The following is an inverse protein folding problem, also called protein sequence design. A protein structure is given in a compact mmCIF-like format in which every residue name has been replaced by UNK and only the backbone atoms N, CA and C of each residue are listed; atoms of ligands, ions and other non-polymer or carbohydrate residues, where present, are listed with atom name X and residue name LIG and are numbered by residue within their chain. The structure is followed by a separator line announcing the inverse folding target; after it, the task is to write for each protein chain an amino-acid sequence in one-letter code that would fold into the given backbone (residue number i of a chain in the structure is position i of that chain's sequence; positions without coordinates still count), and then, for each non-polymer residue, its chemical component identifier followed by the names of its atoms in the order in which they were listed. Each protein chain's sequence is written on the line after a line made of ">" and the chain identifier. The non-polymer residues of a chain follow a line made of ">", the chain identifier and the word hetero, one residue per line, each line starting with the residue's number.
data_IF_486281675507
#
_entry.id   IF_486281675507
#
_cell.length_a   1.000
_cell.length_b   1.000
_cell.length_c   1.000
_cell.angle_alpha   90.00
_cell.angle_beta   90.00
_cell.angle_gamma   90.00
#
_symmetry.space_group_name_H-M   'P 1'
#
loop_
_entity.id
_entity.type
_entity.pdbx_description
1 polymer ?
#
# COMPACT_ATOMS: atom_id res chain seq x y z
N UNK A 1 29.91 48.71 -12.62
CA UNK A 1 29.05 50.36 -12.91
C UNK A 1 28.16 49.79 -13.45
N UNK A 2 27.21 51.12 -13.00
CA UNK A 2 25.87 51.12 -13.72
C UNK A 2 24.64 50.65 -13.70
N UNK A 3 23.45 50.63 -12.68
CA UNK A 3 21.74 50.38 -12.76
C UNK A 3 21.91 50.94 -14.24
N UNK A 4 20.61 50.81 -14.96
CA UNK A 4 19.28 50.96 -14.82
C UNK A 4 18.32 50.24 -15.94
N UNK A 5 16.90 50.07 -15.43
CA UNK A 5 15.73 50.45 -16.04
C UNK A 5 15.18 49.90 -17.22
N UNK A 6 14.14 48.70 -17.22
CA UNK A 6 13.11 48.67 -18.12
C UNK A 6 12.18 49.71 -18.58
N UNK A 7 11.87 49.91 -19.64
CA UNK A 7 10.43 50.56 -19.94
C UNK A 7 10.42 50.64 -21.71
N UNK A 8 9.06 49.76 -21.83
CA UNK A 8 8.40 50.69 -23.07
C UNK A 8 7.88 49.52 -24.49
N UNK A 9 7.14 49.59 -25.03
CA UNK A 9 5.92 48.92 -26.56
C UNK A 9 5.66 47.31 -26.24
N UNK A 10 4.47 47.73 -26.19
CA UNK A 10 2.82 48.56 -26.35
C UNK A 10 2.15 47.82 -27.82
N UNK A 11 1.26 47.06 -27.40
CA UNK A 11 0.29 46.80 -28.64
C UNK A 11 0.57 46.48 -30.02
N UNK A 12 0.22 44.98 -30.06
CA UNK A 12 -0.51 44.61 -31.50
C UNK A 12 -1.41 43.64 -31.25
N UNK A 13 -2.64 44.07 -32.17
CA UNK A 13 -3.84 43.87 -32.28
C UNK A 13 -3.89 42.20 -32.26
N UNK A 14 -4.83 41.75 -32.07
CA UNK A 14 -5.76 40.64 -32.74
C UNK A 14 -7.10 40.51 -32.42
N UNK A 15 -7.65 41.09 -33.53
CA UNK A 15 -9.18 40.83 -33.77
C UNK A 15 -9.46 39.69 -35.10
N UNK A 16 -9.63 38.55 -34.33
CA UNK A 16 -10.98 37.71 -36.00
C UNK A 16 -11.47 36.72 -34.89
N UNK A 17 -12.72 36.73 -35.07
CA UNK A 17 -14.06 36.64 -34.69
C UNK A 17 -14.62 34.97 -36.06
N UNK A 18 -14.33 34.19 -35.61
CA UNK A 18 -15.06 33.32 -36.80
C UNK A 18 -15.67 32.27 -36.14
N UNK A 19 -16.89 32.46 -35.73
CA UNK A 19 -18.11 31.33 -35.84
C UNK A 19 -18.61 30.22 -36.11
N UNK A 20 -19.16 28.85 -35.29
CA UNK A 20 -20.04 27.97 -35.95
C UNK A 20 -20.18 27.34 -37.27
N UNK A 21 -19.79 26.07 -37.16
CA UNK A 21 -20.74 25.26 -37.84
C UNK A 21 -21.28 24.56 -37.27
N UNK A 22 -22.77 24.09 -37.44
CA UNK A 22 -23.76 23.15 -36.56
C UNK A 22 -23.42 21.80 -37.72
N UNK A 23 -23.53 20.81 -36.51
CA UNK A 23 -23.77 19.43 -37.08
C UNK A 23 -25.31 18.89 -36.56
N UNK A 24 -26.01 18.18 -37.32
CA UNK A 24 -27.57 17.61 -36.91
C UNK A 24 -27.74 16.88 -38.12
N UNK A 25 -28.90 16.06 -38.06
CA UNK A 25 -28.10 14.56 -38.22
C UNK A 25 -28.90 13.77 -39.60
N UNK A 26 -28.34 12.81 -39.89
CA UNK A 26 -28.86 12.48 -41.13
C UNK A 26 -29.42 10.62 -40.72
N UNK A 27 -30.87 10.89 -40.27
CA UNK A 27 -32.18 9.72 -40.60
C UNK A 27 -31.41 8.61 -40.56
N UNK A 28 -32.46 7.69 -40.33
CA UNK A 28 -32.44 6.39 -40.11
C UNK A 28 -32.52 5.37 -41.20
N UNK A 29 -31.86 4.47 -41.29
CA UNK A 29 -32.23 3.25 -42.69
C UNK A 29 -33.03 2.11 -41.71
N UNK A 30 -34.11 1.97 -42.10
CA UNK A 30 -34.45 0.24 -41.13
C UNK A 30 -34.23 -0.80 -41.92
N UNK A 31 -33.40 -1.81 -40.82
CA UNK A 31 -32.87 -3.27 -41.49
C UNK A 31 -33.67 -3.98 -40.00
N UNK A 32 -34.67 -4.61 -40.79
CA UNK A 32 -35.23 -5.63 -40.08
C UNK A 32 -35.13 -6.99 -40.11
N UNK A 33 -35.03 -7.77 -39.17
CA UNK A 33 -35.50 -8.74 -39.49
C UNK A 33 -33.66 -9.75 -38.64
N UNK A 34 -34.12 -11.30 -38.34
CA UNK A 34 -33.58 -12.28 -37.85
C UNK A 34 -32.06 -11.86 -36.85
N UNK A 35 -31.72 -12.79 -35.94
CA UNK A 35 -32.14 -14.22 -35.38
C UNK A 35 -32.88 -14.39 -33.88
N UNK A 36 -33.71 -15.45 -33.63
CA UNK A 36 -33.52 -16.20 -32.80
C UNK A 36 -32.85 -16.45 -31.91
N UNK A 37 -31.95 -16.38 -30.73
CA UNK A 37 -31.44 -17.50 -30.07
C UNK A 37 -31.65 -17.56 -28.41
N UNK A 38 -31.99 -18.96 -28.56
CA UNK A 38 -32.67 -19.10 -27.25
C UNK A 38 -31.00 -19.57 -26.59
N UNK A 39 -30.86 -19.23 -25.36
CA UNK A 39 -29.86 -20.01 -23.98
C UNK A 39 -29.39 -18.87 -22.97
N UNK A 40 -29.37 -18.71 -22.09
CA UNK A 40 -29.67 -20.22 -21.48
C UNK A 40 -29.85 -19.14 -19.69
N UNK A 41 -30.54 -19.77 -18.37
CA UNK A 41 -29.90 -19.02 -17.42
C UNK A 41 -29.07 -18.33 -16.80
N UNK A 42 -29.24 -17.18 -16.47
CA UNK A 42 -28.13 -16.55 -15.58
C UNK A 42 -28.04 -17.06 -14.31
N UNK A 43 -27.90 -18.24 -14.28
CA UNK A 43 -27.68 -18.39 -12.48
C UNK A 43 -25.40 -18.31 -13.20
N UNK A 44 -25.46 -17.46 -12.40
CA UNK A 44 -24.40 -16.31 -12.64
C UNK A 44 -24.33 -15.24 -11.03
N UNK A 45 -24.65 -16.16 -9.95
CA UNK A 45 -23.77 -15.80 -8.91
C UNK A 45 -23.02 -13.97 -8.98
N UNK A 46 -23.82 -13.23 -8.94
CA UNK A 46 -23.71 -11.77 -9.48
C UNK A 46 -23.38 -11.68 -7.78
N UNK A 47 -21.82 -11.55 -7.16
CA UNK A 47 -21.40 -10.86 -6.50
C UNK A 47 -21.13 -9.79 -6.37
N UNK A 48 -22.26 -8.52 -6.56
CA UNK A 48 -21.85 -7.28 -6.52
C UNK A 48 -20.89 -6.47 -6.07
N UNK A 49 -19.53 -7.20 -6.13
CA UNK A 49 -18.62 -6.83 -5.34
C UNK A 49 -18.18 -4.88 -5.54
N UNK A 50 -19.42 -4.52 -4.62
CA UNK A 50 -18.96 -3.06 -4.01
C UNK A 50 -17.96 -3.61 -2.85
N UNK A 51 -16.27 -4.26 -2.79
CA UNK A 51 -15.13 -4.18 -2.00
C UNK A 51 -14.58 -3.39 -1.47
N UNK A 52 -14.40 -2.45 -1.17
CA UNK A 52 -13.70 -1.91 -0.53
C UNK A 52 -12.88 -3.23 0.69
N UNK A 53 -12.05 -3.90 -0.35
CA UNK A 53 -11.40 -5.24 0.41
C UNK A 53 -10.08 -5.08 0.79
N UNK A 54 -10.24 -5.63 2.22
CA UNK A 54 -8.43 -6.42 2.19
C UNK A 54 -7.67 -7.04 1.86
N UNK A 55 -6.54 -6.95 0.83
CA UNK A 55 -5.80 -7.98 0.80
C UNK A 55 -5.13 -8.87 1.28
N UNK A 56 -4.86 -10.04 1.39
CA UNK A 56 -3.61 -10.80 2.03
C UNK A 56 -2.82 -11.09 1.44
N UNK A 57 -1.86 -11.19 2.31
CA UNK A 57 -0.31 -11.93 1.54
C UNK A 57 0.41 -12.59 2.92
N UNK A 58 0.71 -13.97 3.02
CA UNK A 58 1.63 -14.17 4.01
C UNK A 58 3.36 -14.34 3.84
N UNK A 59 4.00 -13.98 4.13
CA UNK A 59 5.34 -13.71 4.25
C UNK A 59 6.15 -14.83 5.31
N UNK A 60 7.38 -15.31 4.78
CA UNK A 60 8.06 -16.07 5.66
C UNK A 60 9.41 -15.21 5.57
N UNK A 61 10.32 -15.28 6.69
CA UNK A 61 11.81 -14.86 7.00
C UNK A 61 12.59 -15.79 7.30
N UNK A 62 14.19 -16.91 7.18
CA UNK A 62 14.57 -17.29 7.94
C UNK A 62 16.09 -16.55 7.96
N UNK A 63 16.56 -16.51 8.81
CA UNK A 63 17.85 -15.83 9.17
C UNK A 63 19.10 -17.29 10.31
N UNK A 64 19.82 -17.89 9.15
CA UNK A 64 19.95 -19.12 10.46
C UNK A 64 19.11 -19.81 10.88
N UNK A 65 19.02 -20.26 12.09
CA UNK A 65 18.36 -20.84 13.21
C UNK A 65 16.94 -19.56 13.37
N UNK A 66 16.97 -18.44 13.29
CA UNK A 66 15.89 -17.80 13.60
C UNK A 66 14.93 -17.64 12.28
N UNK A 67 13.69 -17.83 12.82
CA UNK A 67 12.33 -17.68 12.06
C UNK A 67 11.02 -16.29 11.83
N UNK A 68 10.83 -15.91 11.06
CA UNK A 68 10.01 -15.01 10.96
C UNK A 68 8.69 -15.17 10.25
N UNK A 69 7.55 -15.15 10.43
CA UNK A 69 6.07 -15.36 9.78
C UNK A 69 5.09 -13.98 9.87
N UNK A 70 4.60 -13.68 8.92
CA UNK A 70 3.67 -12.83 8.66
C UNK A 70 2.12 -12.72 7.89
N UNK A 71 1.70 -13.00 8.19
CA UNK A 71 0.01 -12.51 7.68
C UNK A 71 -0.16 -10.99 8.01
N UNK A 72 0.02 -10.39 6.72
CA UNK A 72 -0.36 -8.95 6.14
C UNK A 72 -1.59 -8.90 5.57
N UNK A 73 -2.49 -7.94 5.97
CA UNK A 73 -3.72 -7.42 5.44
C UNK A 73 -3.06 -5.95 5.26
N UNK A 74 -3.50 -6.14 3.58
CA UNK A 74 -3.90 -4.19 3.43
C UNK A 74 -4.93 -3.82 2.73
N UNK A 75 -5.44 -2.42 2.88
CA UNK A 75 -6.27 -1.47 2.33
C UNK A 75 -5.73 -0.40 1.76
N UNK A 76 -5.42 -0.05 0.53
CA UNK A 76 -5.16 1.01 0.56
C UNK A 76 -4.01 1.09 0.76
N UNK A 77 -3.79 2.33 1.49
CA UNK A 77 -2.28 2.46 2.69
C UNK A 77 -2.53 2.19 3.79
N UNK A 78 -3.42 1.32 4.20
CA UNK A 78 -3.60 1.08 5.90
C UNK A 78 -2.78 -0.69 5.65
N UNK A 79 -2.41 -0.92 6.58
CA UNK A 79 -1.93 -2.51 7.14
C UNK A 79 -1.65 -3.01 8.28
N UNK A 80 -2.30 -3.88 8.46
CA UNK A 80 -2.73 -4.73 9.86
C UNK A 80 -2.12 -6.55 9.55
N UNK A 81 -1.89 -7.14 11.04
CA UNK A 81 -1.44 -8.33 10.20
C UNK A 81 -0.55 -8.96 11.76
N UNK A 82 -0.83 -10.26 11.87
CA UNK A 82 -0.14 -11.07 12.27
C UNK A 82 1.24 -11.29 12.50
N UNK A 83 2.37 -11.15 13.33
CA UNK A 83 3.68 -11.48 13.50
C UNK A 83 4.13 -12.32 14.35
N UNK A 84 4.88 -13.43 13.82
CA UNK A 84 5.89 -14.22 14.99
C UNK A 84 7.23 -14.22 14.59
N UNK A 85 7.93 -13.65 15.46
CA UNK A 85 9.22 -14.04 15.33
C UNK A 85 9.77 -15.33 16.42
N UNK A 86 9.93 -16.04 15.93
CA UNK A 86 10.70 -17.54 16.49
C UNK A 86 12.31 -17.44 16.62
N UNK A 87 12.95 -17.25 17.73
CA UNK A 87 14.27 -17.09 17.95
C UNK A 87 15.20 -18.39 18.95
N UNK A 88 15.55 -18.96 18.05
CA UNK A 88 16.87 -20.24 18.63
C UNK A 88 17.28 -19.72 20.52
N UNK A 89 16.60 -20.55 20.92
CA UNK A 89 16.79 -20.73 22.36
C UNK A 89 16.18 -19.14 23.20
N UNK A 90 15.09 -19.11 22.43
CA UNK A 90 14.46 -17.69 23.27
C UNK A 90 13.05 -17.80 23.04
N UNK A 91 11.97 -17.30 23.87
CA UNK A 91 10.70 -17.25 23.74
C UNK A 91 10.28 -17.00 22.71
N UNK A 92 8.97 -17.03 21.99
CA UNK A 92 8.81 -16.41 20.67
C UNK A 92 7.65 -15.45 21.33
N UNK A 93 8.03 -14.23 20.01
CA UNK A 93 7.22 -13.29 19.99
C UNK A 93 6.61 -13.18 19.03
N UNK A 94 4.77 -13.52 19.55
CA UNK A 94 3.98 -13.48 18.65
C UNK A 94 3.16 -12.23 19.02
N UNK A 95 2.34 -11.44 18.03
CA UNK A 95 1.23 -10.28 18.17
C UNK A 95 1.04 -10.04 16.79
N UNK A 96 0.28 -8.66 16.91
CA UNK A 96 0.15 -7.69 15.70
C UNK A 96 0.96 -6.86 15.07
N UNK A 97 0.60 -6.47 14.01
CA UNK A 97 1.05 -4.93 13.91
C UNK A 97 -0.05 -4.58 13.12
N UNK A 98 0.24 -2.75 13.33
CA UNK A 98 -0.65 -1.92 13.05
C UNK A 98 -0.37 -0.57 12.26
N UNK A 99 -0.38 -0.12 11.09
CA UNK A 99 -0.07 1.23 10.41
C UNK A 99 -0.28 1.15 9.12
N UNK A 100 0.87 1.76 8.00
CA UNK A 100 0.60 2.04 7.24
C UNK A 100 1.92 2.20 5.95
N UNK A 101 1.71 2.04 4.71
CA UNK A 101 2.73 2.24 3.49
C UNK A 101 2.72 3.90 3.34
N UNK A 102 4.30 4.63 3.26
CA UNK A 102 4.53 5.59 2.91
C UNK A 102 5.63 5.37 1.67
N UNK A 103 5.12 5.17 0.53
CA UNK A 103 5.64 4.83 -0.86
C UNK A 103 6.06 3.64 -0.76
N UNK A 104 7.28 2.90 -0.36
CA UNK A 104 7.57 1.59 -0.14
C UNK A 104 7.61 1.12 0.52
N UNK A 105 8.04 2.44 1.78
CA UNK A 105 7.90 1.57 3.31
C UNK A 105 6.92 1.23 3.84
N UNK A 106 6.61 -0.18 4.66
CA UNK A 106 5.34 -0.29 5.46
C UNK A 106 5.76 0.20 6.92
N UNK A 107 5.41 1.04 7.43
CA UNK A 107 6.07 1.35 9.30
C UNK A 107 4.15 0.96 9.72
N UNK A 108 4.80 0.65 10.69
CA UNK A 108 3.95 -0.33 11.61
C UNK A 108 4.27 -0.33 13.34
N UNK A 109 3.17 -0.16 14.01
CA UNK A 109 3.57 -0.82 15.14
C UNK A 109 3.24 -1.74 15.61
N UNK A 110 4.48 -2.29 16.28
CA UNK A 110 4.42 -4.05 16.65
C UNK A 110 3.42 -4.26 18.43
N UNK A 111 2.35 -4.85 18.48
CA UNK A 111 1.57 -5.39 19.86
C UNK A 111 1.85 -6.56 19.86
N UNK A 112 3.26 -6.84 21.21
CA UNK A 112 3.22 -7.86 21.88
C UNK A 112 2.02 -8.89 22.44
N UNK A 113 1.57 -10.17 22.09
CA UNK A 113 0.63 -10.56 22.46
C UNK A 113 1.20 -11.76 24.07
N UNK A 114 1.03 -10.63 25.40
CA UNK A 114 0.99 -11.31 26.57
C UNK A 114 0.39 -12.01 27.36
N UNK A 115 0.47 -13.76 27.25
CA UNK A 115 -0.53 -14.60 27.91
C UNK A 115 -1.71 -14.51 27.14
N UNK A 116 -2.88 -14.30 27.37
CA UNK A 116 -4.37 -14.88 27.08
C UNK A 116 -4.58 -14.01 25.86
N UNK A 117 -4.47 -12.77 26.67
CA UNK A 117 -5.51 -11.08 25.41
C UNK A 117 -4.79 -10.41 25.35
N UNK A 118 -3.79 -9.97 26.46
CA UNK A 118 -2.92 -8.41 26.63
C UNK A 118 -2.10 -8.33 25.45
N UNK A 119 -2.02 -7.13 24.42
CA UNK A 119 -1.15 -6.74 23.81
C UNK A 119 -0.85 -5.80 24.47
N UNK A 120 0.65 -5.32 24.23
CA UNK A 120 1.73 -4.54 24.71
C UNK A 120 2.62 -3.91 23.69
N UNK A 121 2.36 -2.48 23.21
CA UNK A 121 2.67 -1.76 22.31
C UNK A 121 4.62 -2.26 23.06
N UNK A 122 5.11 -2.36 21.84
CA UNK A 122 6.72 -2.64 22.03
C UNK A 122 7.64 -1.57 20.94
N UNK A 123 8.28 -1.92 20.21
CA UNK A 123 8.71 -0.97 19.27
C UNK A 123 8.26 -0.72 17.93
N UNK A 124 8.03 0.20 17.11
CA UNK A 124 7.71 -0.04 15.79
C UNK A 124 8.65 -0.51 14.81
N UNK A 125 7.81 -0.72 13.38
CA UNK A 125 8.58 -1.60 12.80
C UNK A 125 9.09 -1.24 11.71
N UNK A 126 10.01 -0.96 10.23
CA UNK A 126 9.88 -0.53 9.12
C UNK A 126 10.59 -1.46 8.19
N UNK A 127 9.24 -2.20 7.26
CA UNK A 127 9.35 -2.87 6.06
C UNK A 127 9.34 -2.35 4.87
N UNK A 128 10.90 -2.26 4.24
CA UNK A 128 10.69 -2.24 2.83
C UNK A 128 10.17 -2.78 1.72
N UNK A 129 9.33 -2.41 1.05
CA UNK A 129 8.80 -3.08 -0.07
C UNK A 129 9.92 -3.09 -1.16
N UNK A 130 10.21 -4.34 -1.55
CA UNK A 130 11.36 -4.51 -2.44
C UNK A 130 10.42 -5.10 -3.41
N UNK A 131 9.87 -5.23 -4.79
CA UNK A 131 9.38 -6.36 -5.36
C UNK A 131 8.22 -6.78 -5.17
N UNK A 132 8.27 -8.31 -4.44
CA UNK A 132 7.49 -9.00 -3.53
C UNK A 132 8.43 -9.17 -2.26
N UNK A 133 9.11 -8.80 -1.95
CA UNK A 133 9.93 -8.73 -0.55
C UNK A 133 9.79 -7.65 0.59
N UNK A 134 9.39 -7.96 1.89
CA UNK A 134 9.45 -6.83 2.64
C UNK A 134 11.02 -7.01 3.59
N UNK A 135 12.06 -5.95 3.23
CA UNK A 135 13.02 -5.91 4.19
C UNK A 135 12.71 -5.76 5.55
N UNK A 136 13.25 -6.26 6.43
CA UNK A 136 13.05 -5.50 8.06
C UNK A 136 14.34 -3.88 8.03
N UNK A 137 13.85 -3.29 8.57
CA UNK A 137 14.81 -2.08 8.53
C UNK A 137 15.08 -2.07 9.76
N UNK A 138 16.14 -1.61 10.29
CA UNK A 138 17.19 -0.98 11.20
C UNK A 138 17.19 0.56 11.30
N UNK A 139 16.59 1.13 12.14
CA UNK A 139 16.64 2.52 12.88
C UNK A 139 17.25 3.19 13.76
N UNK A 140 16.95 4.30 14.52
CA UNK A 140 17.30 4.85 15.36
C UNK A 140 16.36 5.12 16.23
N UNK A 141 15.52 4.71 17.01
CA UNK A 141 14.74 4.79 18.11
C UNK A 141 15.14 5.97 19.38
N UNK A 142 13.75 7.05 19.11
CA UNK A 142 13.50 7.85 20.62
C UNK A 142 12.14 7.54 21.56
N UNK A 143 11.75 7.43 22.86
CA UNK A 143 10.92 7.22 23.51
C UNK A 143 10.27 9.06 23.74
N UNK A 144 9.38 9.62 23.39
CA UNK A 144 8.93 10.56 23.59
C UNK A 144 6.83 10.43 24.53
N UNK A 145 7.04 10.90 25.74
CA UNK A 145 5.66 10.62 26.59
C UNK A 145 5.20 9.15 26.35
N UNK A 146 6.28 8.14 26.59
CA UNK A 146 6.26 6.69 26.37
C UNK A 146 5.44 6.03 25.96
N UNK A 147 5.81 6.57 24.72
CA UNK A 147 5.76 6.00 23.40
C UNK A 147 7.06 6.22 22.44
N UNK A 148 7.54 4.86 21.99
CA UNK A 148 8.98 4.95 21.28
C UNK A 148 8.53 5.00 19.44
N UNK A 149 9.30 5.86 19.02
CA UNK A 149 9.34 6.00 17.70
C UNK A 149 10.49 5.90 16.97
N UNK A 150 10.75 5.83 15.49
CA UNK A 150 11.99 6.11 14.56
C UNK A 150 12.39 7.36 14.41
N UNK A 151 13.84 8.00 14.93
CA UNK A 151 14.07 9.37 15.02
C UNK A 151 13.66 9.73 13.64
N UNK A 152 13.09 11.00 12.98
CA UNK A 152 12.82 11.13 11.92
C UNK A 152 14.04 11.78 10.94
N UNK A 153 14.88 12.28 11.88
CA UNK A 153 16.13 12.77 11.05
C UNK A 153 17.38 12.20 10.96
N UNK A 154 16.98 10.62 11.05
CA UNK A 154 17.89 9.37 10.52
C UNK A 154 17.49 8.62 9.93
N UNK A 155 18.05 8.05 8.39
CA UNK A 155 18.03 7.41 7.96
C UNK A 155 17.36 5.65 8.21
N UNK A 156 16.52 4.64 7.91
CA UNK A 156 16.41 3.71 8.27
C UNK A 156 17.65 2.97 7.43
N UNK A 157 18.18 2.12 8.07
CA UNK A 157 19.40 1.04 7.25
C UNK A 157 18.51 0.02 6.76
N UNK A 158 17.90 -0.23 5.80
CA UNK A 158 17.36 -1.70 5.42
C UNK A 158 18.50 -2.99 5.17
N UNK A 159 19.68 -2.48 4.75
CA UNK A 159 20.59 -3.59 4.43
C UNK A 159 20.99 -4.13 6.11
N UNK A 160 20.86 -3.62 6.84
CA UNK A 160 21.84 -4.28 7.92
C UNK A 160 20.32 -5.39 8.99
N UNK A 161 19.18 -5.13 8.29
CA UNK A 161 17.92 -5.91 8.97
C UNK A 161 18.40 -7.44 8.51
N UNK A 162 17.95 -8.30 9.79
CA UNK A 162 18.31 -9.68 9.36
C UNK A 162 17.13 -10.57 8.86
N UNK A 163 15.83 -10.09 9.03
CA UNK A 163 15.13 -10.61 8.35
C UNK A 163 14.63 -9.81 6.65
N UNK A 164 14.87 -10.96 6.09
CA UNK A 164 14.56 -10.44 4.67
C UNK A 164 12.61 -11.72 4.38
N UNK A 165 11.57 -10.61 4.37
CA UNK A 165 10.22 -11.52 4.00
C UNK A 165 9.82 -12.10 2.86
N UNK A 166 9.85 -13.52 2.33
CA UNK A 166 9.55 -13.61 0.84
C UNK A 166 8.24 -14.26 1.19
N UNK A 167 7.25 -13.72 -0.20
CA UNK A 167 5.94 -14.50 0.27
C UNK A 167 5.87 -15.94 -0.37
N UNK A 168 4.74 -16.22 0.95
CA UNK A 168 4.51 -17.80 0.56
C UNK A 168 2.91 -18.13 1.04
N UNK A 169 2.14 -18.87 0.48
CA UNK A 169 1.26 -19.67 0.71
C UNK A 169 0.47 -19.11 1.54
N UNK A 170 -0.45 -18.34 1.63
CA UNK A 170 -1.23 -18.35 3.19
C UNK A 170 -1.53 -19.71 3.84
N UNK A 171 -1.18 -20.50 5.36
CA UNK A 171 -1.83 -21.57 5.78
C UNK A 171 -3.25 -21.00 5.76
N UNK A 172 -4.26 -22.14 5.48
CA UNK A 172 -5.64 -22.00 5.84
C UNK A 172 -5.72 -22.47 7.46
N UNK A 173 -5.67 -22.04 8.81
CA UNK A 173 -6.00 -22.63 10.20
C UNK A 173 -7.80 -23.27 9.55
#
# INVERSE_FOLDING_TARGET
>A
MRKQFMETGGFIHHKEKSTMKKLAPISGLLFALIFIQACSSPDSNQKKITDTAWTTTCYQAIDGQDTATLQLKTFEKKAEGDLHFKYKGKDDQHGTIAGKFSGDTLLVNFYLRNGQSKETFTNPLALLKQDSVLKLGIGEMETMMGRTYFRPDVPINYDRGRFIFEPVPCKTE
#
